data_IF_350886153091
#
_entry.id   IF_350886153091
#
_cell.length_a   1.000
_cell.length_b   1.000
_cell.length_c   1.000
_cell.angle_alpha   90.00
_cell.angle_beta   90.00
_cell.angle_gamma   90.00
#
_symmetry.space_group_name_H-M   'P 1'
#
loop_
_entity.id
_entity.type
_entity.pdbx_description
1 polymer ?
#
# COMPACT_ATOMS: atom_id res chain seq x y z
N UNK A 1 48.56 -9.21 7.73
CA UNK A 1 48.85 -9.82 6.25
C UNK A 1 47.46 -10.64 5.57
N UNK A 2 46.17 -9.46 4.95
CA UNK A 2 46.03 -8.13 4.50
C UNK A 2 44.24 -8.16 4.50
N UNK A 3 44.50 -6.59 4.86
CA UNK A 3 42.92 -5.86 5.06
C UNK A 3 42.72 -5.62 3.58
N UNK A 4 41.97 -6.02 2.30
CA UNK A 4 41.75 -5.29 0.98
C UNK A 4 40.46 -4.74 1.14
N UNK A 5 41.11 -3.14 0.88
CA UNK A 5 39.71 -2.30 0.65
C UNK A 5 38.59 -2.71 -0.65
N UNK A 6 37.06 -1.97 -0.60
CA UNK A 6 36.23 -2.13 -1.19
C UNK A 6 35.80 -0.71 -0.37
N UNK A 7 35.63 0.36 -0.80
CA UNK A 7 35.04 1.47 -0.75
C UNK A 7 35.40 2.25 -2.29
N UNK A 8 34.45 2.91 -2.56
CA UNK A 8 34.12 3.86 -4.39
C UNK A 8 33.76 2.97 -4.98
N UNK A 9 32.43 3.10 -4.79
CA UNK A 9 31.23 3.09 -6.26
C UNK A 9 30.29 3.94 -5.99
N UNK A 10 30.08 4.13 -5.26
CA UNK A 10 28.41 5.25 -5.12
C UNK A 10 28.53 6.08 -5.86
N UNK A 11 29.58 7.01 -6.05
CA UNK A 11 29.94 7.92 -6.42
C UNK A 11 29.21 8.58 -7.75
N UNK A 12 29.06 7.96 -8.61
CA UNK A 12 29.35 7.98 -10.41
C UNK A 12 27.82 8.08 -11.00
N UNK A 13 26.71 7.44 -10.03
CA UNK A 13 25.58 7.34 -10.39
C UNK A 13 24.51 8.87 -10.47
N UNK A 14 25.04 10.01 -9.51
CA UNK A 14 24.24 11.28 -9.55
C UNK A 14 25.00 12.35 -10.70
N UNK A 15 26.35 11.98 -11.00
CA UNK A 15 27.00 13.20 -12.25
C UNK A 15 25.66 13.25 -13.68
N UNK A 16 25.68 11.87 -13.93
CA UNK A 16 24.99 11.77 -15.24
C UNK A 16 23.52 12.44 -15.70
N UNK A 17 22.82 12.65 -14.37
CA UNK A 17 21.54 13.25 -14.21
C UNK A 17 21.53 14.42 -14.42
N UNK A 18 22.61 15.03 -14.00
CA UNK A 18 22.43 16.68 -13.62
C UNK A 18 22.98 16.93 -15.31
N UNK A 19 24.16 16.43 -16.02
CA UNK A 19 24.59 16.37 -17.21
C UNK A 19 22.98 16.07 -18.22
N UNK A 20 22.27 15.32 -18.17
CA UNK A 20 21.18 15.04 -18.83
C UNK A 20 19.68 16.39 -18.57
N UNK A 21 19.86 16.72 -17.65
CA UNK A 21 18.94 17.86 -17.24
C UNK A 21 19.67 19.20 -17.73
N UNK A 22 21.00 19.37 -17.94
CA UNK A 22 21.61 20.30 -18.34
C UNK A 22 21.81 20.70 -19.58
N UNK A 23 21.96 19.46 -20.34
CA UNK A 23 21.28 19.43 -22.51
C UNK A 23 20.28 19.57 -22.29
N UNK A 24 19.07 19.46 -21.59
CA UNK A 24 17.48 18.97 -22.20
C UNK A 24 17.31 20.95 -22.04
N UNK A 25 17.55 21.57 -21.04
CA UNK A 25 17.80 22.73 -20.77
C UNK A 25 18.46 24.08 -22.03
N UNK A 26 19.19 23.50 -22.46
CA UNK A 26 20.04 24.11 -24.13
C UNK A 26 19.35 23.53 -25.00
N UNK A 27 18.53 22.58 -25.00
CA UNK A 27 17.40 22.34 -26.28
C UNK A 27 16.44 23.25 -26.26
N UNK A 28 16.01 23.39 -25.28
CA UNK A 28 14.51 24.41 -24.95
C UNK A 28 15.51 25.72 -25.27
N UNK A 29 16.15 26.29 -25.06
CA UNK A 29 16.60 27.76 -24.44
C UNK A 29 16.99 27.87 -26.29
N UNK A 30 17.68 26.72 -26.92
CA UNK A 30 17.99 27.12 -28.33
C UNK A 30 16.73 27.47 -29.39
N UNK A 31 15.60 26.47 -28.85
CA UNK A 31 14.70 26.75 -29.25
C UNK A 31 13.67 27.68 -29.12
N UNK A 32 13.70 28.22 -28.02
CA UNK A 32 13.25 29.78 -28.17
C UNK A 32 13.72 30.69 -28.41
N UNK A 33 15.08 30.41 -28.24
CA UNK A 33 15.92 32.01 -29.43
C UNK A 33 15.63 31.51 -30.63
N UNK A 34 15.50 30.51 -31.68
CA UNK A 34 15.02 30.28 -32.94
C UNK A 34 13.93 30.80 -33.36
N UNK A 35 13.13 30.45 -32.70
CA UNK A 35 11.61 30.80 -32.69
C UNK A 35 11.48 32.75 -32.66
N UNK A 36 12.05 33.28 -31.27
CA UNK A 36 12.40 34.75 -31.02
C UNK A 36 12.66 35.14 -32.55
N UNK A 37 13.66 35.04 -32.96
CA UNK A 37 14.97 35.24 -34.03
C UNK A 37 13.86 35.05 -35.37
N UNK A 38 13.02 33.89 -35.96
CA UNK A 38 12.27 34.00 -36.78
C UNK A 38 11.11 34.72 -36.93
N UNK A 39 10.60 35.07 -35.41
CA UNK A 39 9.56 36.59 -35.50
C UNK A 39 10.14 37.73 -35.59
N UNK A 40 11.13 38.23 -35.26
CA UNK A 40 12.31 39.10 -35.71
C UNK A 40 12.39 39.48 -37.13
N UNK A 41 12.49 38.38 -37.74
CA UNK A 41 13.09 38.35 -39.54
C UNK A 41 11.60 38.79 -40.16
N UNK A 42 10.32 38.62 -39.40
CA UNK A 42 9.27 38.56 -39.92
C UNK A 42 8.39 39.64 -39.99
N UNK A 43 8.99 40.75 -38.69
CA UNK A 43 8.49 42.44 -38.23
C UNK A 43 9.34 43.50 -39.14
N UNK A 44 10.46 43.19 -40.46
CA UNK A 44 11.23 44.07 -40.84
C UNK A 44 10.08 44.19 -41.91
N UNK A 45 9.29 45.20 -41.63
CA UNK A 45 8.46 46.04 -42.90
C UNK A 45 7.95 47.28 -42.53
N UNK A 46 9.04 47.71 -42.35
CA UNK A 46 9.18 49.57 -41.93
C UNK A 46 9.54 50.10 -43.59
N UNK A 47 8.38 50.74 -43.88
CA UNK A 47 7.91 52.03 -44.95
C UNK A 47 9.51 53.27 -44.44
N UNK A 48 10.02 53.06 -45.59
CA UNK A 48 10.62 54.81 -45.61
C UNK A 48 11.04 55.00 -47.12
N UNK A 49 10.52 56.11 -47.57
CA UNK A 49 10.47 56.91 -48.43
C UNK A 49 9.93 56.59 -49.77
N UNK A 50 8.80 57.51 -49.96
CA UNK A 50 7.91 56.85 -51.12
C UNK A 50 8.62 57.66 -52.50
N UNK A 51 8.34 57.03 -53.12
CA UNK A 51 8.44 57.21 -54.64
C UNK A 51 7.64 55.91 -55.68
N UNK A 52 7.78 56.28 -56.64
CA UNK A 52 6.32 55.09 -57.46
C UNK A 52 7.52 53.93 -58.03
N UNK A 53 6.12 53.23 -58.77
CA UNK A 53 6.25 51.50 -59.11
C UNK A 53 7.70 51.02 -59.96
N UNK A 54 7.61 49.85 -60.54
CA UNK A 54 6.85 49.30 -61.51
C UNK A 54 6.42 47.72 -61.06
N UNK A 55 4.86 48.28 -61.71
CA UNK A 55 4.56 46.69 -62.63
C UNK A 55 5.28 44.98 -62.41
N UNK A 56 4.72 44.39 -61.56
CA UNK A 56 5.08 43.04 -61.55
C UNK A 56 4.00 41.95 -61.80
N UNK A 57 4.33 41.61 -62.96
CA UNK A 57 2.91 40.63 -64.05
C UNK A 57 2.05 39.96 -63.57
N UNK A 58 1.17 39.70 -63.14
CA UNK A 58 -0.17 39.04 -63.26
C UNK A 58 0.37 37.37 -63.60
N UNK A 59 0.40 36.43 -62.45
CA UNK A 59 0.68 35.10 -62.16
C UNK A 59 0.00 34.63 -61.46
N UNK A 60 -1.24 33.86 -62.24
CA UNK A 60 -1.63 32.66 -61.09
C UNK A 60 -2.39 33.03 -59.88
N UNK A 61 -3.48 33.85 -59.38
CA UNK A 61 -4.25 33.17 -58.36
C UNK A 61 -4.42 31.92 -57.81
N UNK A 62 -3.58 31.33 -57.35
CA UNK A 62 -3.86 30.09 -56.31
C UNK A 62 -3.46 29.94 -54.99
N UNK A 63 -4.16 30.61 -54.13
CA UNK A 63 -4.46 30.39 -52.61
C UNK A 63 -3.33 30.90 -51.75
N UNK A 64 -3.03 32.31 -51.57
CA UNK A 64 -1.93 32.40 -50.49
C UNK A 64 -2.71 32.83 -49.49
N UNK A 65 -4.12 33.01 -49.20
CA UNK A 65 -4.97 33.03 -48.37
C UNK A 65 -4.80 32.29 -47.44
N UNK A 66 -4.40 31.00 -47.98
CA UNK A 66 -4.63 29.18 -46.52
C UNK A 66 -3.50 29.28 -46.05
N UNK A 67 -2.32 29.89 -46.28
CA UNK A 67 -0.85 29.89 -45.58
C UNK A 67 -0.65 30.68 -44.43
N UNK A 68 -1.09 32.00 -44.84
CA UNK A 68 -1.59 32.61 -43.50
C UNK A 68 -2.90 32.46 -42.39
N UNK A 69 -3.89 31.59 -42.72
CA UNK A 69 -4.74 31.43 -41.88
C UNK A 69 -4.23 29.96 -41.26
N UNK A 70 -3.61 28.96 -41.69
CA UNK A 70 -2.97 27.72 -41.40
C UNK A 70 -1.80 27.77 -39.94
N UNK A 71 -0.96 29.46 -40.29
CA UNK A 71 -0.18 29.43 -39.24
C UNK A 71 -0.91 30.54 -37.97
N UNK A 72 -1.77 31.10 -38.25
CA UNK A 72 -2.51 31.84 -37.61
C UNK A 72 -3.07 30.87 -36.34
N UNK A 73 -3.36 29.49 -37.33
CA UNK A 73 -4.24 28.45 -36.41
C UNK A 73 -3.41 27.73 -35.60
N UNK A 74 -2.34 27.76 -35.79
CA UNK A 74 -1.34 26.78 -35.19
C UNK A 74 -0.91 27.89 -34.17
N UNK A 75 -0.39 29.09 -34.26
CA UNK A 75 0.09 30.08 -33.34
C UNK A 75 -0.95 30.43 -32.08
N UNK A 76 -2.33 29.91 -32.03
CA UNK A 76 -3.06 30.10 -31.01
C UNK A 76 -2.92 28.64 -30.61
N UNK A 77 -2.77 27.60 -30.94
CA UNK A 77 -3.13 26.85 -30.71
C UNK A 77 -1.42 26.37 -29.85
N UNK A 78 -0.48 26.52 -30.22
CA UNK A 78 0.69 26.70 -29.00
C UNK A 78 0.30 28.06 -27.94
N UNK A 79 -0.18 28.80 -28.65
CA UNK A 79 0.04 29.72 -27.33
C UNK A 79 -0.83 29.35 -26.05
N UNK A 80 -1.83 29.00 -26.42
CA UNK A 80 -2.95 28.17 -25.47
C UNK A 80 -2.75 27.07 -24.59
N UNK A 81 -1.72 26.39 -25.38
CA UNK A 81 -0.67 25.11 -25.26
C UNK A 81 0.43 25.54 -23.90
N UNK A 82 1.06 26.52 -24.27
CA UNK A 82 2.11 27.50 -23.23
C UNK A 82 1.59 28.06 -22.13
N UNK A 83 -0.38 28.75 -22.27
CA UNK A 83 -0.66 29.07 -21.09
C UNK A 83 -0.78 28.28 -20.23
N UNK A 84 -0.95 27.02 -20.56
CA UNK A 84 -1.31 25.98 -19.88
C UNK A 84 -0.25 25.34 -18.69
N UNK A 85 1.03 25.65 -19.34
CA UNK A 85 2.10 24.45 -18.90
C UNK A 85 3.21 25.90 -18.54
N UNK A 86 3.26 27.22 -18.61
CA UNK A 86 3.41 28.06 -17.91
C UNK A 86 3.79 28.48 -16.05
N UNK A 87 1.78 27.95 -15.82
CA UNK A 87 2.44 28.04 -14.28
C UNK A 87 3.03 26.33 -13.85
N UNK A 88 3.15 25.74 -14.47
CA UNK A 88 3.32 24.47 -14.03
C UNK A 88 4.60 24.37 -14.23
N UNK A 89 5.55 24.72 -14.97
CA UNK A 89 7.55 25.68 -15.37
C UNK A 89 7.62 26.39 -14.27
N UNK A 90 6.65 27.15 -13.92
CA UNK A 90 7.05 28.79 -12.61
C UNK A 90 6.88 27.70 -11.04
N UNK A 91 6.01 26.65 -11.17
CA UNK A 91 5.62 26.21 -9.93
C UNK A 91 7.08 24.97 -9.97
N UNK A 92 7.45 23.99 -10.97
CA UNK A 92 8.53 23.79 -11.25
C UNK A 92 9.78 24.48 -10.92
N UNK A 93 10.22 25.27 -10.82
CA UNK A 93 11.16 26.63 -10.75
C UNK A 93 11.31 26.99 -9.31
N UNK A 94 10.24 27.06 -8.47
CA UNK A 94 9.72 27.45 -7.49
C UNK A 94 9.75 26.19 -6.32
N UNK A 95 10.32 25.32 -6.90
CA UNK A 95 10.41 24.22 -6.02
C UNK A 95 9.38 23.48 -5.63
N UNK A 96 8.40 23.95 -6.05
CA UNK A 96 6.64 23.24 -5.92
C UNK A 96 6.21 22.25 -6.70
N UNK A 97 7.37 20.97 -7.56
CA UNK A 97 7.08 20.10 -7.83
C UNK A 97 5.76 19.11 -7.51
N UNK A 98 5.69 19.28 -6.80
CA UNK A 98 4.23 18.64 -6.40
C UNK A 98 2.92 19.10 -6.42
N UNK A 99 3.02 20.32 -7.11
CA UNK A 99 1.71 21.43 -7.38
C UNK A 99 1.62 21.06 -8.64
N UNK A 100 2.55 20.03 -9.65
CA UNK A 100 2.53 20.48 -10.91
C UNK A 100 2.55 18.64 -11.61
N UNK A 101 2.82 18.11 -10.84
CA UNK A 101 1.98 16.57 -10.82
C UNK A 101 0.48 16.44 -10.75
N UNK A 102 0.35 16.84 -12.26
CA UNK A 102 -1.48 16.09 -12.10
C UNK A 102 -1.36 14.82 -11.39
N UNK A 103 -2.12 15.11 -10.29
CA UNK A 103 -2.56 14.36 -10.08
C UNK A 103 -3.56 13.41 -10.45
N UNK A 104 -3.23 11.98 -11.18
CA UNK A 104 -4.05 11.43 -11.99
C UNK A 104 -5.63 10.73 -11.40
N UNK A 105 -6.15 11.11 -11.74
CA UNK A 105 -8.07 10.56 -11.13
C UNK A 105 -7.68 8.96 -11.65
N UNK A 106 -8.08 8.10 -10.18
CA UNK A 106 -7.95 6.60 -10.54
C UNK A 106 -8.93 6.45 -11.86
N UNK A 107 -8.33 5.36 -12.45
CA UNK A 107 -9.21 4.82 -13.69
C UNK A 107 -10.98 4.20 -13.21
N UNK A 108 -11.48 3.82 -14.24
CA UNK A 108 -12.59 3.35 -14.18
C UNK A 108 -12.28 1.61 -12.91
N UNK A 109 -13.20 1.33 -12.15
CA UNK A 109 -12.92 -0.07 -11.94
C UNK A 109 -12.70 -0.89 -12.24
N UNK A 110 -13.47 -1.33 -13.73
CA UNK A 110 -13.42 -2.33 -14.77
C UNK A 110 -12.41 -2.48 -14.96
N UNK A 111 -11.74 -1.18 -15.32
CA UNK A 111 -10.67 -1.19 -16.44
C UNK A 111 -9.33 -1.75 -15.45
N UNK A 112 -9.12 -0.90 -14.04
CA UNK A 112 -8.66 -1.72 -12.83
C UNK A 112 -8.45 -2.99 -12.72
N UNK A 113 -9.86 -3.77 -12.57
CA UNK A 113 -9.96 -5.38 -12.22
C UNK A 113 -9.43 -5.92 -13.81
N UNK A 114 -9.74 -5.16 -14.92
CA UNK A 114 -9.13 -6.41 -16.11
C UNK A 114 -7.79 -6.19 -16.28
N UNK A 115 -7.02 -5.13 -15.65
CA UNK A 115 -5.71 -4.81 -15.96
C UNK A 115 -4.72 -5.70 -14.67
N UNK A 116 -5.81 -6.35 -13.50
CA UNK A 116 -5.39 -7.34 -12.48
C UNK A 116 -5.44 -8.45 -13.00
N UNK A 117 -6.46 -8.98 -14.20
CA UNK A 117 -7.08 -10.58 -14.12
C UNK A 117 -5.61 -11.36 -15.10
N UNK A 118 -4.95 -10.62 -15.82
CA UNK A 118 -3.97 -11.30 -16.64
C UNK A 118 -2.29 -11.40 -15.54
N UNK A 119 -2.02 -11.29 -14.37
CA UNK A 119 -0.89 -11.04 -13.91
C UNK A 119 -1.14 -11.09 -12.30
N UNK A 120 -0.97 -12.87 -12.01
CA UNK A 120 -1.36 -12.44 -10.46
C UNK A 120 -0.50 -11.74 -9.80
N UNK A 121 1.02 -11.19 -10.13
CA UNK A 121 2.49 -10.79 -9.57
C UNK A 121 2.38 -9.30 -9.14
N UNK A 122 1.82 -8.76 -10.73
CA UNK A 122 1.42 -7.53 -10.48
C UNK A 122 -0.20 -6.95 -10.03
N UNK A 123 -1.23 -7.68 -9.82
CA UNK A 123 -2.13 -7.61 -9.30
C UNK A 123 -2.22 -6.76 -8.38
N UNK A 124 -1.71 -7.07 -7.15
CA UNK A 124 -1.25 -6.29 -5.68
C UNK A 124 -0.87 -4.89 -6.28
N UNK A 125 0.17 -4.71 -6.93
CA UNK A 125 0.89 -3.36 -7.01
C UNK A 125 -0.48 -2.40 -7.66
N UNK A 126 -1.10 -3.07 -8.60
CA UNK A 126 -1.97 -2.27 -9.74
C UNK A 126 -2.77 -1.83 -8.53
N UNK A 127 -3.83 -2.86 -7.80
CA UNK A 127 -5.11 -2.63 -7.01
C UNK A 127 -4.03 -1.31 -5.87
N UNK A 128 -2.69 -1.42 -5.14
CA UNK A 128 -2.51 -0.44 -4.79
C UNK A 128 -1.82 1.10 -5.04
N UNK A 129 -1.52 1.35 -6.61
CA UNK A 129 -1.22 2.12 -7.19
C UNK A 129 -2.76 2.94 -7.20
N UNK A 130 -4.13 2.46 -7.88
CA UNK A 130 -5.52 2.75 -7.84
C UNK A 130 -5.47 3.35 -6.82
N UNK A 131 -5.29 2.40 -5.24
CA UNK A 131 -5.70 3.22 -3.93
C UNK A 131 -5.01 4.69 -3.91
N UNK A 132 -3.62 4.18 -4.28
CA UNK A 132 -2.62 5.63 -3.89
C UNK A 132 -3.01 6.76 -4.69
N UNK A 133 -3.49 6.31 -5.84
CA UNK A 133 -4.18 7.35 -7.04
C UNK A 133 -4.91 7.98 -6.48
N UNK A 134 -5.99 7.30 -5.85
CA UNK A 134 -7.09 7.97 -5.53
C UNK A 134 -6.93 8.73 -4.35
N UNK A 135 -6.12 7.99 -3.09
CA UNK A 135 -5.71 8.48 -2.04
C UNK A 135 -5.16 10.57 -2.63
N UNK A 136 -4.44 10.28 -3.08
CA UNK A 136 -3.70 11.25 -3.39
C UNK A 136 -4.65 12.38 -4.11
N UNK A 137 -5.11 11.76 -5.27
CA UNK A 137 -6.57 12.59 -5.28
C UNK A 137 -7.70 13.26 -5.31
N UNK A 138 -8.05 12.78 -3.70
CA UNK A 138 -8.73 12.95 -2.98
C UNK A 138 -8.51 14.13 -2.02
N UNK A 139 -6.90 14.07 -1.90
CA UNK A 139 -6.01 14.84 -0.88
C UNK A 139 -5.60 16.15 -1.60
N UNK A 140 -6.12 16.48 -3.21
CA UNK A 140 -5.22 17.23 -3.69
C UNK A 140 -5.80 18.71 -3.57
N UNK A 141 -5.56 19.59 -3.22
CA UNK A 141 -5.82 21.03 -2.72
C UNK A 141 -7.12 21.92 -3.54
N UNK A 142 -6.56 21.74 -4.82
CA UNK A 142 -7.54 21.98 -5.43
C UNK A 142 -8.48 21.19 -6.00
N UNK A 143 -8.77 20.19 -5.94
CA UNK A 143 -10.03 19.49 -5.84
C UNK A 143 -11.20 19.80 -5.16
N UNK A 144 -12.37 19.27 -6.03
CA UNK A 144 -13.40 19.94 -4.89
C UNK A 144 -13.84 18.64 -3.98
N UNK A 145 -12.92 18.23 -3.98
CA UNK A 145 -13.19 16.82 -3.01
C UNK A 145 -12.18 17.05 -2.19
N UNK A 146 -10.85 18.34 -1.83
CA UNK A 146 -10.30 18.77 -1.04
C UNK A 146 -10.68 18.96 0.28
N UNK A 147 -11.86 19.35 0.29
CA UNK A 147 -12.93 19.83 1.67
C UNK A 147 -13.58 18.28 2.32
N UNK A 148 -13.05 17.05 1.63
CA UNK A 148 -13.29 15.86 2.45
C UNK A 148 -12.14 15.90 3.94
N UNK A 149 -13.11 15.42 4.96
CA UNK A 149 -12.06 15.24 6.15
C UNK A 149 -11.19 14.01 5.84
N UNK A 150 -10.60 13.67 6.93
CA UNK A 150 -9.89 12.46 6.85
C UNK A 150 -10.81 11.23 6.87
N UNK A 151 -12.04 10.89 7.61
CA UNK A 151 -13.01 10.43 7.47
C UNK A 151 -13.67 9.75 6.20
N UNK A 152 -14.02 11.27 5.45
CA UNK A 152 -14.50 11.01 4.09
C UNK A 152 -13.74 10.39 3.03
N UNK A 153 -12.24 11.09 3.15
CA UNK A 153 -11.14 10.09 2.47
C UNK A 153 -11.51 8.67 2.63
N UNK A 154 -11.24 8.12 3.95
CA UNK A 154 -11.52 6.85 4.02
C UNK A 154 -12.53 6.33 3.89
N UNK A 155 -13.33 6.56 4.09
CA UNK A 155 -15.00 6.08 3.74
C UNK A 155 -14.64 5.73 1.96
N UNK A 156 -14.76 7.40 1.16
CA UNK A 156 -14.04 7.06 -0.30
C UNK A 156 -13.67 6.10 -0.56
N UNK A 157 -12.36 5.89 0.04
CA UNK A 157 -11.23 4.41 -0.51
C UNK A 157 -11.85 3.31 -0.02
N UNK A 158 -12.44 3.17 1.00
CA UNK A 158 -13.50 2.24 1.64
C UNK A 158 -14.65 1.43 0.27
N UNK A 159 -15.00 2.67 0.00
CA UNK A 159 -16.12 2.64 -1.13
C UNK A 159 -15.06 2.09 -2.43
N UNK A 160 -14.61 2.52 -3.05
CA UNK A 160 -13.82 1.86 -3.87
C UNK A 160 -12.88 0.42 -3.59
N UNK A 161 -12.72 0.28 -2.95
CA UNK A 161 -11.71 -1.10 -2.67
C UNK A 161 -13.18 -2.22 -2.70
N UNK A 162 -14.83 -1.67 -2.03
CA UNK A 162 -15.74 -2.69 -1.99
C UNK A 162 -15.88 -2.78 -3.63
N UNK A 163 -15.88 -1.82 -4.12
CA UNK A 163 -16.45 -1.26 -6.10
C UNK A 163 -15.59 -2.52 -6.51
N UNK A 164 -14.31 -2.46 -6.47
CA UNK A 164 -13.50 -3.24 -6.66
C UNK A 164 -13.08 -4.70 -6.81
N UNK A 165 -13.62 -4.87 -5.23
CA UNK A 165 -13.52 -6.25 -4.42
C UNK A 165 -14.75 -7.15 -5.49
N UNK A 166 -16.07 -6.23 -5.76
CA UNK A 166 -17.30 -6.96 -6.48
C UNK A 166 -16.76 -7.05 -8.01
N UNK A 167 -16.17 -6.45 -8.55
CA UNK A 167 -15.36 -6.58 -10.28
C UNK A 167 -15.01 -7.60 -10.29
N UNK A 168 -14.02 -7.74 -9.11
CA UNK A 168 -13.10 -8.75 -8.97
C UNK A 168 -12.79 -10.09 -9.23
N UNK A 169 -12.64 -11.32 -10.02
CA UNK A 169 -12.84 -12.55 -9.56
C UNK A 169 -12.55 -12.71 -7.93
N UNK A 170 -12.95 -14.08 -7.25
CA UNK A 170 -12.53 -14.55 -5.83
C UNK A 170 -11.10 -14.78 -5.73
N UNK A 171 -10.34 -14.96 -6.56
CA UNK A 171 -9.13 -15.32 -6.43
C UNK A 171 -8.46 -14.13 -6.44
N UNK A 172 -8.44 -13.01 -7.03
CA UNK A 172 -8.22 -11.51 -6.65
C UNK A 172 -8.24 -10.98 -5.94
N UNK A 173 -9.79 -10.99 -4.82
CA UNK A 173 -10.04 -10.54 -4.00
C UNK A 173 -9.10 -10.39 -2.78
N UNK A 174 -8.10 -11.33 -2.62
CA UNK A 174 -6.96 -10.88 -1.57
C UNK A 174 -5.92 -9.99 -2.06
N UNK A 175 -5.77 -10.26 -2.80
CA UNK A 175 -5.04 -8.73 -3.79
C UNK A 175 -5.09 -7.43 -3.58
N UNK A 176 -6.23 -7.39 -3.53
CA UNK A 176 -7.23 -6.01 -3.49
C UNK A 176 -7.12 -5.85 -1.75
N UNK A 177 -7.40 -6.66 -1.15
CA UNK A 177 -7.29 -7.00 0.77
C UNK A 177 -6.04 -6.40 1.07
N UNK A 178 -4.78 -6.55 0.26
CA UNK A 178 -3.78 -6.57 0.44
C UNK A 178 -2.92 -5.15 0.41
N UNK A 179 -3.62 -4.88 -0.95
CA UNK A 179 -3.51 -3.27 -1.51
C UNK A 179 -3.77 -2.07 -0.69
N UNK A 180 -5.08 -2.56 -0.03
CA UNK A 180 -5.88 -1.62 0.92
C UNK A 180 -4.72 -1.53 2.44
N UNK A 181 -4.95 -2.07 2.54
CA UNK A 181 -3.68 -2.64 3.77
C UNK A 181 -2.39 -1.34 4.06
N UNK A 182 -1.62 -1.71 2.25
CA UNK A 182 -0.38 -0.82 2.54
C UNK A 182 -0.51 0.47 2.03
N UNK A 183 -1.52 0.59 1.07
CA UNK A 183 -1.99 2.15 0.93
C UNK A 183 -2.22 3.05 2.01
N UNK A 184 -3.01 2.61 3.23
CA UNK A 184 -3.24 3.34 4.91
C UNK A 184 -2.08 3.36 4.89
N UNK A 185 -0.94 2.32 5.01
CA UNK A 185 0.75 2.09 5.55
C UNK A 185 1.32 3.45 5.25
N UNK A 186 1.03 3.86 3.68
CA UNK A 186 2.18 4.45 3.20
C UNK A 186 1.60 6.08 3.00
N UNK A 187 0.26 6.21 2.71
CA UNK A 187 -0.12 7.70 2.55
C UNK A 187 -0.60 7.95 4.28
N UNK A 188 -0.51 7.32 5.35
CA UNK A 188 -0.78 7.77 6.44
C UNK A 188 -1.95 7.37 6.88
N UNK A 189 -2.19 7.58 8.53
CA UNK A 189 -3.48 6.52 9.13
C UNK A 189 -4.44 7.13 8.44
N UNK A 190 -5.01 6.35 7.24
CA UNK A 190 -6.53 6.91 7.25
C UNK A 190 -7.51 6.02 8.31
N UNK A 191 -6.92 4.72 8.86
CA UNK A 191 -6.93 3.62 9.71
C UNK A 191 -6.37 3.73 10.90
N UNK A 192 -6.31 4.62 12.22
CA UNK A 192 -5.78 4.49 13.39
C UNK A 192 -4.94 3.35 13.62
N UNK A 193 -4.11 2.93 13.37
CA UNK A 193 -3.39 1.23 13.97
C UNK A 193 -3.91 1.74 15.31
N UNK A 194 -4.13 0.71 16.22
CA UNK A 194 -3.78 0.57 17.80
C UNK A 194 -2.64 0.56 18.17
N UNK A 195 -1.40 -0.28 17.70
CA UNK A 195 -0.40 0.40 17.78
C UNK A 195 0.75 1.35 17.61
N UNK A 196 -0.11 2.15 16.20
CA UNK A 196 0.22 3.26 16.09
C UNK A 196 1.22 3.70 14.87
N UNK A 197 2.39 3.59 14.60
CA UNK A 197 3.32 3.54 13.20
C UNK A 197 4.30 2.59 13.47
N UNK A 198 4.00 2.08 14.76
CA UNK A 198 5.33 0.90 14.90
C UNK A 198 4.66 -0.45 14.87
N UNK A 199 5.84 -1.56 14.47
CA UNK A 199 5.33 -3.19 14.88
C UNK A 199 5.41 -3.28 16.10
N UNK A 200 5.32 -4.85 16.54
CA UNK A 200 5.75 -5.45 17.59
C UNK A 200 7.35 -5.35 18.60
N UNK A 201 8.23 -5.60 17.56
CA UNK A 201 9.45 -5.21 17.63
C UNK A 201 9.97 -3.82 17.31
N UNK A 202 9.31 -2.97 17.13
CA UNK A 202 9.42 -1.78 16.95
C UNK A 202 9.91 -1.12 15.96
N UNK A 203 9.74 -1.78 15.20
CA UNK A 203 10.14 -1.42 13.61
C UNK A 203 9.02 -0.14 12.88
N UNK A 204 9.61 0.70 12.04
CA UNK A 204 8.07 1.33 11.31
C UNK A 204 7.21 0.49 10.39
N UNK A 205 6.19 0.84 10.25
CA UNK A 205 5.40 -0.04 9.51
C UNK A 205 5.60 0.20 8.09
N UNK A 206 6.28 1.43 7.86
CA UNK A 206 6.90 2.00 6.14
C UNK A 206 8.15 1.03 6.28
N UNK A 207 8.63 0.71 6.81
CA UNK A 207 10.16 -0.31 6.55
C UNK A 207 9.77 -1.79 6.70
N UNK A 208 8.57 -2.19 6.82
CA UNK A 208 7.74 -3.85 6.53
C UNK A 208 7.83 -4.09 5.32
N UNK A 209 8.31 -5.34 4.65
CA UNK A 209 8.16 -5.49 3.42
C UNK A 209 6.41 -5.58 2.86
N UNK A 210 6.33 -5.25 1.86
CA UNK A 210 4.97 -5.44 1.42
C UNK A 210 4.28 -7.05 1.73
N UNK A 211 5.26 -7.86 1.55
CA UNK A 211 4.79 -9.52 1.20
C UNK A 211 4.92 -10.10 2.46
N UNK A 212 4.99 -9.03 3.82
CA UNK A 212 5.57 -9.50 5.40
C UNK A 212 4.19 -8.53 5.73
N UNK A 213 3.84 -7.36 5.36
CA UNK A 213 3.05 -7.11 6.07
C UNK A 213 1.29 -7.31 6.35
N UNK A 214 0.65 -7.79 7.58
CA UNK A 214 -0.45 -7.76 7.39
C UNK A 214 -1.49 -7.10 8.72
N UNK A 215 -2.73 -6.88 8.75
CA UNK A 215 -3.17 -6.00 9.46
C UNK A 215 -4.57 -6.70 9.89
N UNK A 216 -4.67 -6.62 11.36
CA UNK A 216 -5.45 -7.79 11.97
C UNK A 216 -7.02 -6.89 11.90
N UNK A 217 -8.03 -7.78 11.95
CA UNK A 217 -9.54 -7.00 11.88
C UNK A 217 -9.81 -5.80 13.14
N UNK A 218 -8.89 -6.38 13.89
CA UNK A 218 -8.96 -5.13 14.89
C UNK A 218 -7.73 -4.16 14.44
N UNK A 219 -6.86 -3.64 13.64
CA UNK A 219 -6.52 -2.92 13.36
C UNK A 219 -4.76 -2.77 13.99
N UNK A 220 -4.63 -3.98 14.13
CA UNK A 220 -3.20 -4.12 14.86
C UNK A 220 -2.44 -4.38 13.51
N UNK A 221 -1.45 -4.07 13.38
CA UNK A 221 0.09 -3.61 12.13
C UNK A 221 0.69 -4.68 12.64
N UNK A 222 1.10 -6.03 11.93
CA UNK A 222 2.39 -7.02 11.84
C UNK A 222 3.26 -7.04 10.69
N UNK A 223 4.29 -7.12 11.37
CA UNK A 223 5.77 -8.11 10.21
C UNK A 223 4.93 -9.56 10.44
N UNK A 224 4.18 -10.06 9.76
CA UNK A 224 3.94 -12.06 9.48
C UNK A 224 5.09 -12.50 9.86
N UNK A 225 6.57 -12.32 10.15
CA UNK A 225 7.80 -12.84 10.34
C UNK A 225 7.92 -12.47 11.68
N UNK A 226 7.54 -11.68 12.39
CA UNK A 226 7.49 -11.58 13.67
C UNK A 226 6.33 -12.33 14.37
N UNK A 227 5.40 -12.28 13.65
CA UNK A 227 4.20 -12.74 14.39
C UNK A 227 3.86 -13.99 14.42
N UNK A 228 4.62 -14.52 13.00
CA UNK A 228 4.45 -16.24 13.01
C UNK A 228 5.89 -16.52 14.41
N UNK A 229 7.37 -15.63 14.55
CA UNK A 229 8.21 -15.99 15.32
C UNK A 229 7.56 -15.85 16.92
N UNK A 230 6.57 -15.32 17.04
CA UNK A 230 5.53 -14.91 18.29
C UNK A 230 4.77 -16.05 18.38
N UNK A 231 4.07 -16.61 17.60
CA UNK A 231 2.93 -17.59 18.28
C UNK A 231 4.20 -19.08 18.13
N UNK A 232 5.54 -19.21 17.30
CA UNK A 232 6.20 -20.53 17.86
C UNK A 232 7.07 -20.23 19.17
N UNK A 233 6.96 -19.27 19.72
CA UNK A 233 7.41 -18.85 21.12
C UNK A 233 6.77 -19.30 22.14
N UNK A 234 5.39 -19.10 22.03
CA UNK A 234 4.25 -19.38 22.52
C UNK A 234 3.73 -20.61 22.05
N UNK A 235 4.47 -21.81 21.20
CA UNK A 235 3.96 -23.13 21.62
C UNK A 235 2.97 -23.25 20.42
N UNK A 236 2.54 -21.92 19.46
CA UNK A 236 1.93 -22.72 18.46
C UNK A 236 0.31 -21.57 18.88
N UNK A 237 0.40 -21.35 19.65
CA UNK A 237 -0.87 -20.93 20.62
C UNK A 237 -1.25 -19.65 19.64
N UNK A 238 -2.07 -19.89 19.08
CA UNK A 238 -3.30 -18.18 17.81
C UNK A 238 -3.87 -17.19 18.85
N UNK A 239 -2.76 -16.25 19.49
CA UNK A 239 -2.77 -15.60 20.59
C UNK A 239 -2.09 -14.40 19.97
N UNK A 240 -3.21 -13.18 20.13
CA UNK A 240 -1.93 -11.61 19.91
C UNK A 240 -1.33 -11.83 20.88
N UNK A 241 0.11 -11.72 20.57
CA UNK A 241 1.17 -11.54 21.22
C UNK A 241 0.97 -10.38 22.44
N UNK A 242 0.80 -9.26 21.74
CA UNK A 242 0.38 -7.88 22.68
C UNK A 242 -0.87 -7.73 23.12
N UNK A 243 -2.38 -7.64 22.80
CA UNK A 243 -3.27 -8.19 23.52
C UNK A 243 -3.78 -9.25 24.31
N UNK A 244 -2.89 -10.36 23.75
CA UNK A 244 -3.27 -11.55 24.83
C UNK A 244 -4.42 -11.79 24.47
N UNK A 245 -5.08 -11.39 23.51
CA UNK A 245 -6.55 -12.14 23.09
C UNK A 245 -6.33 -13.23 21.55
N UNK A 246 -7.40 -14.04 21.56
CA UNK A 246 -7.07 -14.97 20.44
C UNK A 246 -7.72 -14.41 19.29
N UNK A 247 -6.75 -14.67 18.16
CA UNK A 247 -6.98 -14.44 16.55
C UNK A 247 -8.45 -15.12 16.31
N UNK A 248 -9.44 -14.19 15.56
CA UNK A 248 -10.57 -14.41 14.90
C UNK A 248 -10.19 -15.89 14.25
N UNK A 249 -11.05 -16.53 14.15
CA UNK A 249 -11.39 -17.51 13.12
C UNK A 249 -11.08 -17.29 11.31
N UNK A 250 -11.17 -16.05 11.16
CA UNK A 250 -10.93 -15.63 9.91
C UNK A 250 -9.44 -14.68 9.84
N UNK A 251 -8.80 -14.05 11.16
CA UNK A 251 -7.21 -13.85 10.85
C UNK A 251 -6.55 -15.32 10.81
N UNK A 252 -6.77 -16.41 11.71
CA UNK A 252 -6.45 -17.81 12.12
C UNK A 252 -6.21 -18.17 10.28
N UNK A 253 -7.05 -18.15 9.46
CA UNK A 253 -7.25 -18.88 8.24
C UNK A 253 -6.16 -17.94 7.25
N UNK A 254 -6.25 -16.41 7.81
CA UNK A 254 -5.48 -15.17 6.66
C UNK A 254 -3.80 -15.87 7.38
N UNK A 255 -3.85 -15.86 8.60
CA UNK A 255 -2.46 -16.39 9.04
C UNK A 255 -1.66 -17.56 8.47
N UNK A 256 -2.64 -18.78 8.17
CA UNK A 256 -2.14 -20.03 7.79
C UNK A 256 -2.23 -20.07 6.52
N UNK A 257 -3.18 -19.04 5.80
CA UNK A 257 -2.81 -19.44 4.08
C UNK A 257 -1.37 -18.49 3.87
N UNK A 258 -1.36 -17.73 4.62
CA UNK A 258 -0.05 -16.62 4.16
C UNK A 258 1.15 -17.93 4.04
N UNK A 259 2.06 -17.51 2.80
CA UNK A 259 3.36 -18.02 2.45
C UNK A 259 4.25 -18.57 3.63
N UNK A 260 4.47 -17.53 4.71
CA UNK A 260 5.06 -17.41 5.62
C UNK A 260 4.26 -18.39 7.18
N UNK A 261 3.41 -18.21 7.08
CA UNK A 261 1.96 -18.85 7.99
C UNK A 261 2.27 -20.61 7.85
N UNK A 262 2.57 -20.92 6.09
CA UNK A 262 2.30 -22.18 6.22
C UNK A 262 3.76 -22.95 7.28
N UNK A 263 4.69 -22.24 7.80
CA UNK A 263 5.71 -22.78 8.68
C UNK A 263 5.02 -22.99 10.06
N UNK A 264 3.97 -22.98 10.39
CA UNK A 264 3.25 -22.90 11.75
C UNK A 264 2.26 -24.18 11.04
N UNK A 265 2.58 -25.04 9.97
CA UNK A 265 1.73 -26.51 10.17
C UNK A 265 2.32 -27.76 10.96
N UNK A 266 3.73 -27.25 11.00
CA UNK A 266 3.97 -28.06 12.08
C UNK A 266 4.25 -28.47 12.91
N UNK A 267 3.79 -27.09 13.57
CA UNK A 267 3.35 -26.56 14.80
C UNK A 267 1.84 -27.58 15.07
N UNK A 268 0.78 -27.57 14.40
CA UNK A 268 -0.42 -28.20 14.08
C UNK A 268 -0.33 -29.75 14.12
N UNK A 269 0.61 -30.20 13.25
CA UNK A 269 0.61 -31.67 13.29
C UNK A 269 1.19 -31.81 14.81
N UNK A 270 2.00 -31.46 15.03
CA UNK A 270 2.37 -31.73 16.77
C UNK A 270 1.23 -31.25 17.97
N UNK A 271 0.50 -30.33 17.42
CA UNK A 271 -0.75 -29.91 18.21
C UNK A 271 -1.58 -31.35 18.29
N UNK A 272 -2.02 -31.49 16.95
CA UNK A 272 -2.72 -32.81 16.67
C UNK A 272 -2.26 -34.17 17.74
N UNK A 273 -0.86 -34.11 17.20
CA UNK A 273 -0.01 -35.53 17.82
C UNK A 273 -0.27 -35.32 19.03
N UNK A 274 0.14 -34.65 19.96
CA UNK A 274 -0.28 -34.27 21.40
C UNK A 274 -1.70 -34.71 22.49
N UNK A 275 -2.84 -33.99 21.16
CA UNK A 275 -3.75 -34.14 21.85
C UNK A 275 -4.70 -35.67 21.17
N UNK A 276 -3.70 -36.47 20.38
CA UNK A 276 -4.51 -37.83 20.08
C UNK A 276 -3.69 -39.00 21.32
N UNK A 277 -2.41 -38.03 22.19
CA UNK A 277 -1.89 -38.83 23.18
C UNK A 277 -3.17 -38.79 24.77
N UNK A 278 -4.18 -37.99 24.33
CA UNK A 278 -5.61 -37.80 25.74
C UNK A 278 -6.52 -38.86 25.38
N UNK A 279 -6.54 -39.24 26.44
CA UNK A 279 -7.89 -39.87 26.90
C UNK A 279 -9.29 -38.98 26.82
N UNK A 280 -10.30 -39.17 26.20
CA UNK A 280 -11.59 -38.86 26.54
C UNK A 280 -12.10 -38.26 27.71
N UNK A 281 -11.82 -38.81 28.76
CA UNK A 281 -11.65 -38.55 29.97
C UNK A 281 -10.77 -37.50 30.75
N UNK A 282 -9.90 -37.51 29.97
CA UNK A 282 -8.95 -36.38 30.25
C UNK A 282 -9.61 -34.68 29.75
N UNK A 283 -10.30 -34.86 28.43
CA UNK A 283 -10.72 -33.69 27.91
C UNK A 283 -12.30 -33.73 28.66
N UNK A 284 -12.78 -34.44 29.05
CA UNK A 284 -14.12 -34.03 29.79
C UNK A 284 -13.48 -33.82 31.29
N UNK A 285 -12.59 -34.29 31.59
CA UNK A 285 -12.00 -33.52 33.40
C UNK A 285 -11.45 -31.83 32.92
N UNK A 286 -11.03 -31.35 31.60
CA UNK A 286 -10.44 -30.10 31.38
C UNK A 286 -11.49 -29.21 31.03
N UNK A 287 -12.59 -29.83 30.67
CA UNK A 287 -13.87 -29.59 30.20
C UNK A 287 -14.85 -28.65 31.05
N UNK A 288 -14.75 -29.68 32.32
CA UNK A 288 -15.47 -29.41 34.37
C UNK A 288 -14.61 -28.13 34.03
N UNK A 289 -13.46 -28.20 34.52
CA UNK A 289 -12.24 -27.49 34.92
C UNK A 289 -12.99 -25.95 34.06
N UNK A 290 -12.69 -25.78 33.14
CA UNK A 290 -13.05 -24.64 32.46
C UNK A 290 -14.53 -24.14 32.65
N UNK A 291 -15.26 -24.91 32.41
CA UNK A 291 -16.57 -24.80 32.90
C UNK A 291 -16.69 -23.95 34.65
N UNK A 292 -16.28 -24.67 35.53
CA UNK A 292 -16.05 -24.44 36.96
C UNK A 292 -14.85 -22.77 36.76
N UNK A 293 -14.08 -22.38 35.63
CA UNK A 293 -13.34 -21.59 35.87
C UNK A 293 -14.30 -20.36 35.25
N UNK A 294 -15.10 -20.62 34.30
CA UNK A 294 -15.75 -19.73 33.69
C UNK A 294 -16.78 -19.03 34.57
N UNK A 295 -17.61 -19.72 35.64
CA UNK A 295 -18.66 -19.55 36.51
C UNK A 295 -18.29 -19.06 37.45
N UNK A 296 -16.89 -18.86 38.37
CA UNK A 296 -16.64 -18.49 39.12
C UNK A 296 -16.25 -16.86 39.00
N UNK A 297 -16.32 -16.31 37.30
CA UNK A 297 -16.27 -14.38 37.52
C UNK A 297 -18.04 -13.99 38.17
N UNK A 298 -18.49 -14.63 38.43
CA UNK A 298 -19.98 -14.30 39.38
C UNK A 298 -19.87 -14.74 40.84
N UNK A 299 -19.11 -15.29 41.93
CA UNK A 299 -19.36 -14.67 43.08
C UNK A 299 -18.57 -15.94 44.03
N UNK A 300 -18.70 -17.31 43.51
CA UNK A 300 -18.21 -18.37 44.57
C UNK A 300 -17.14 -18.85 44.25
N UNK A 301 -16.02 -18.45 45.12
CA UNK A 301 -14.64 -19.40 44.92
C UNK A 301 -14.68 -20.83 45.39
N UNK A 302 -15.47 -21.18 45.51
CA UNK A 302 -15.69 -22.81 46.35
C UNK A 302 -15.79 -23.28 45.57
N UNK A 303 -16.65 -23.61 44.89
CA UNK A 303 -16.93 -24.35 43.43
C UNK A 303 -15.82 -24.23 42.95
N UNK A 304 -14.67 -23.62 42.81
CA UNK A 304 -13.47 -23.29 41.82
C UNK A 304 -12.76 -24.02 42.35
N UNK A 305 -12.15 -24.08 43.69
CA UNK A 305 -11.70 -25.14 44.79
C UNK A 305 -11.73 -26.25 44.29
N UNK A 306 -12.63 -26.85 44.52
CA UNK A 306 -13.48 -28.30 44.71
C UNK A 306 -13.17 -28.70 43.39
N UNK A 307 -13.23 -27.93 41.83
CA UNK A 307 -12.87 -28.35 40.68
C UNK A 307 -11.61 -27.93 40.46
N UNK A 308 -10.51 -27.17 40.66
CA UNK A 308 -9.52 -27.62 41.22
C UNK A 308 -9.01 -29.11 41.67
N UNK A 309 -9.03 -28.81 43.07
CA UNK A 309 -8.31 -30.38 43.85
C UNK A 309 -9.09 -31.39 43.22
N UNK A 310 -10.22 -31.46 42.23
CA UNK A 310 -11.01 -32.86 41.86
C UNK A 310 -10.02 -33.23 40.89
N UNK A 311 -9.92 -32.14 39.70
CA UNK A 311 -8.99 -31.90 38.71
C UNK A 311 -7.11 -32.63 38.84
N UNK A 312 -6.76 -31.77 40.01
CA UNK A 312 -5.30 -32.25 40.50
C UNK A 312 -5.18 -34.09 40.91
N UNK A 313 -6.59 -34.18 41.82
CA UNK A 313 -6.64 -35.80 42.49
C UNK A 313 -6.52 -36.85 41.27
N UNK A 314 -6.98 -36.05 39.91
CA UNK A 314 -7.26 -36.81 38.76
C UNK A 314 -5.86 -37.29 37.92
N UNK A 315 -5.17 -35.84 37.88
CA UNK A 315 -3.57 -35.93 37.34
C UNK A 315 -2.84 -36.94 37.74
N UNK A 316 -2.80 -36.79 39.13
CA UNK A 316 -2.22 -37.77 40.02
C UNK A 316 -2.61 -39.42 39.66
N UNK A 317 -3.55 -39.77 38.66
CA UNK A 317 -3.97 -40.56 38.41
C UNK A 317 -3.59 -41.53 36.89
N UNK A 318 -3.20 -40.40 36.25
CA UNK A 318 -2.78 -40.43 34.76
C UNK A 318 -1.58 -41.30 34.73
N UNK A 319 -0.71 -41.82 33.55
CA UNK A 319 0.10 -42.35 32.86
C UNK A 319 1.16 -41.47 32.60
N UNK A 320 2.23 -41.83 33.03
CA UNK A 320 3.27 -40.38 32.22
C UNK A 320 3.11 -39.85 31.47
N UNK A 321 3.00 -40.89 30.19
CA UNK A 321 2.62 -40.08 28.76
C UNK A 321 1.76 -39.20 28.71
N UNK A 322 0.89 -39.04 29.66
CA UNK A 322 -0.31 -38.00 29.11
C UNK A 322 0.26 -37.08 30.33
N UNK A 323 0.66 -36.98 31.50
CA UNK A 323 1.44 -36.11 32.20
C UNK A 323 2.68 -35.08 31.26
N UNK A 324 3.29 -35.89 31.01
CA UNK A 324 3.90 -35.24 29.30
C UNK A 324 3.58 -34.95 28.36
N UNK A 325 2.52 -35.23 28.21
CA UNK A 325 1.83 -35.08 27.13
C UNK A 325 0.74 -33.55 27.42
N UNK A 326 0.15 -33.28 28.82
CA UNK A 326 -0.12 -32.20 29.38
C UNK A 326 0.96 -31.05 29.64
N UNK A 327 1.91 -31.43 30.36
CA UNK A 327 3.20 -30.08 30.07
C UNK A 327 4.01 -29.52 29.41
N UNK A 328 2.98 -30.52 27.88
CA UNK A 328 3.83 -29.92 27.17
C UNK A 328 2.73 -28.98 25.97
N UNK A 329 1.59 -29.64 26.15
CA UNK A 329 0.37 -29.16 25.88
C UNK A 329 -0.11 -28.07 26.17
N UNK A 330 0.27 -26.88 25.21
CA UNK A 330 -0.13 -25.51 25.64
C UNK A 330 -1.40 -25.25 24.77
N UNK A 331 -2.37 -25.19 25.93
CA UNK A 331 -4.02 -24.98 25.92
C UNK A 331 -4.57 -23.43 25.69
N UNK A 332 -4.66 -22.60 24.71
CA UNK A 332 -5.03 -21.39 25.33
C UNK A 332 -5.86 -21.10 26.28
N UNK A 333 -5.70 -20.53 27.38
CA UNK A 333 -6.75 -19.92 28.74
C UNK A 333 -7.23 -19.21 27.57
N UNK A 334 -9.19 -19.57 27.69
CA UNK A 334 -10.54 -18.64 27.33
C UNK A 334 -10.12 -17.50 28.45
N UNK A 335 -9.45 -16.34 28.30
CA UNK A 335 -10.17 -15.23 29.24
C UNK A 335 -11.14 -14.82 29.04
N UNK A 336 -12.32 -15.47 29.33
CA UNK A 336 -13.91 -14.85 28.94
C UNK A 336 -14.15 -13.12 29.37
#
# INVERSE_FOLDING_TARGET
MGVSQQRNQDGEKTDTGKRRYSRWLRIIDEAIRRSAAQINSSTEYRTRDGTEAPIIRRGGLLGDRSFATFFSGMKEDISTRLEKVVPDFVAISSDRVSSVVRIRQSDSVNNVAKAMNPSSKAAVDIAFNDLEDMARWLNFPANAASKLDKDGIRENMVQRFESLTRALPEKWQASNSIALMHTHTEHGPFLKYISGDITMLGDTVTDTSKQNFWVKEDGYAWDLEELIQAIRINGGIMRNPMTKQMFTTNDIKAIVTHPLGKKLDAVDIEQKKLKLGMRPAMIDALDKLQTALMEDQNVDRILFRHAVDSFMAFMVTLPADEQNSLDKLRVPAVDS
#
